data_IF_869737104444
#
_entry.id   IF_869737104444
#
_cell.length_a   1.000
_cell.length_b   1.000
_cell.length_c   1.000
_cell.angle_alpha   90.00
_cell.angle_beta   90.00
_cell.angle_gamma   90.00
#
_symmetry.space_group_name_H-M   'P 1'
#
loop_
_entity.id
_entity.type
_entity.pdbx_description
1 polymer ?
#
# COMPACT_ATOMS: atom_id res chain seq x y z
N UNK A 1 -18.40 12.41 -31.78
CA UNK A 1 -18.83 11.57 -31.74
C UNK A 1 -17.94 10.42 -32.65
N UNK A 2 -17.42 10.61 -33.26
CA UNK A 2 -16.51 9.57 -34.29
C UNK A 2 -15.37 9.23 -34.06
N UNK A 3 -14.43 9.87 -32.65
CA UNK A 3 -13.47 10.31 -32.12
C UNK A 3 -13.81 9.44 -31.22
N UNK A 4 -15.24 9.09 -29.99
CA UNK A 4 -14.97 8.55 -29.12
C UNK A 4 -14.97 7.07 -29.58
N UNK A 5 -16.02 6.72 -30.95
CA UNK A 5 -15.57 5.42 -31.44
C UNK A 5 -14.50 4.99 -31.71
N UNK A 6 -13.43 6.02 -32.43
CA UNK A 6 -12.40 5.28 -32.51
C UNK A 6 -11.33 4.77 -31.27
N UNK A 7 -11.88 5.55 -30.20
CA UNK A 7 -10.48 5.40 -28.81
C UNK A 7 -11.40 3.89 -28.46
N UNK A 8 -12.35 3.31 -28.54
CA UNK A 8 -13.01 2.60 -27.76
C UNK A 8 -13.15 1.31 -28.49
N UNK A 9 -12.98 1.30 -29.82
CA UNK A 9 -12.54 0.29 -31.14
C UNK A 9 -10.95 -0.11 -30.72
N UNK A 10 -9.88 0.81 -30.64
CA UNK A 10 -9.01 1.01 -30.58
C UNK A 10 -8.42 -0.17 -28.99
N UNK A 11 -9.41 0.51 -28.20
CA UNK A 11 -9.07 -0.25 -26.56
C UNK A 11 -9.62 -1.80 -26.68
N UNK A 12 -10.07 -1.98 -27.49
CA UNK A 12 -10.69 -3.38 -27.82
C UNK A 12 -9.37 -4.44 -28.25
N UNK A 13 -8.65 -3.87 -29.28
CA UNK A 13 -7.51 -4.76 -30.24
C UNK A 13 -6.48 -5.31 -28.63
N UNK A 14 -6.43 -6.49 -28.30
CA UNK A 14 -5.14 -7.17 -27.73
C UNK A 14 -3.70 -6.20 -28.40
N UNK A 15 -3.30 -6.22 -26.98
CA UNK A 15 -1.89 -5.57 -27.67
C UNK A 15 -0.82 -6.56 -28.07
N UNK A 16 -1.05 -7.99 -28.64
CA UNK A 16 -0.44 -9.26 -29.28
C UNK A 16 -1.29 -8.84 -30.84
N UNK A 17 -2.28 -8.17 -31.04
CA UNK A 17 -2.82 -7.97 -32.16
C UNK A 17 -2.16 -8.16 -33.45
N UNK A 18 -2.07 -9.35 -34.52
CA UNK A 18 -1.35 -9.35 -35.62
C UNK A 18 -2.53 -9.55 -36.71
N UNK A 19 -2.91 -8.27 -37.78
CA UNK A 19 -3.33 -8.14 -38.37
C UNK A 19 -3.60 -9.50 -39.49
N UNK A 20 -2.56 -10.39 -39.50
CA UNK A 20 -2.84 -11.62 -39.84
C UNK A 20 -3.77 -12.79 -39.91
N UNK A 21 -3.69 -13.09 -38.26
CA UNK A 21 -4.30 -13.63 -37.71
C UNK A 21 -5.83 -13.75 -38.35
N UNK A 22 -6.38 -14.59 -39.86
CA UNK A 22 -7.81 -14.76 -39.44
C UNK A 22 -8.49 -15.16 -38.56
N UNK A 23 -9.61 -15.35 -38.74
CA UNK A 23 -11.03 -15.38 -38.07
C UNK A 23 -11.33 -16.14 -36.87
N UNK A 24 -10.26 -17.15 -37.41
CA UNK A 24 -10.73 -18.91 -36.54
C UNK A 24 -10.08 -19.05 -35.42
N UNK A 25 -9.46 -18.41 -34.64
CA UNK A 25 -8.59 -18.54 -33.42
C UNK A 25 -8.78 -17.49 -32.60
N UNK A 26 -9.38 -17.13 -32.49
CA UNK A 26 -9.91 -16.32 -31.22
C UNK A 26 -9.73 -17.36 -30.06
N UNK A 27 -8.90 -18.15 -29.61
CA UNK A 27 -8.68 -18.76 -28.25
C UNK A 27 -8.55 -17.79 -27.28
N UNK A 28 -10.31 -17.02 -26.84
CA UNK A 28 -9.74 -16.32 -26.00
C UNK A 28 -9.40 -16.92 -24.55
N UNK A 29 -7.79 -15.93 -24.13
CA UNK A 29 -6.99 -16.35 -23.27
C UNK A 29 -8.49 -16.74 -22.18
N UNK A 30 -8.00 -17.64 -21.32
CA UNK A 30 -8.51 -17.79 -20.11
C UNK A 30 -8.36 -16.74 -19.21
N UNK A 31 -8.99 -16.38 -18.89
CA UNK A 31 -8.95 -15.21 -17.91
C UNK A 31 -8.50 -15.56 -16.14
N UNK A 32 -7.24 -16.10 -15.96
CA UNK A 32 -7.30 -16.47 -14.28
C UNK A 32 -8.01 -15.57 -13.71
N UNK A 33 -8.97 -16.48 -12.54
CA UNK A 33 -10.21 -15.62 -11.49
C UNK A 33 -9.18 -14.54 -11.19
N UNK A 34 -9.81 -13.11 -10.60
CA UNK A 34 -9.80 -12.12 -10.15
C UNK A 34 -9.42 -12.66 -8.53
N UNK A 35 -7.87 -12.83 -7.79
CA UNK A 35 -7.64 -12.79 -6.39
C UNK A 35 -8.16 -11.42 -5.79
N UNK A 36 -9.06 -10.93 -5.41
CA UNK A 36 -9.37 -10.65 -4.43
C UNK A 36 -8.58 -10.94 -3.26
N UNK A 37 -8.07 -10.13 -2.17
CA UNK A 37 -7.60 -10.08 -0.87
C UNK A 37 -8.17 -11.28 -0.10
N UNK A 38 -9.45 -10.97 -0.41
CA UNK A 38 -10.31 -11.90 1.06
C UNK A 38 -10.35 -12.95 0.53
N UNK A 39 -10.37 -13.60 -0.36
CA UNK A 39 -10.93 -14.89 -1.28
C UNK A 39 -10.05 -16.23 -1.32
N UNK A 40 -8.42 -15.66 -0.96
CA UNK A 40 -7.46 -16.80 -0.38
C UNK A 40 -7.00 -17.53 -1.82
N UNK A 41 -7.14 -17.71 -3.00
CA UNK A 41 -7.30 -18.66 -4.25
C UNK A 41 -6.09 -17.64 -4.88
N UNK A 42 -5.95 -16.44 -4.45
CA UNK A 42 -4.44 -16.11 -5.19
C UNK A 42 -2.90 -16.94 -4.92
N UNK A 43 -2.47 -18.02 -5.44
CA UNK A 43 -1.07 -18.17 -5.68
C UNK A 43 -0.47 -17.09 -5.96
N UNK A 44 -0.19 -16.17 -5.15
CA UNK A 44 1.06 -15.06 -5.05
C UNK A 44 1.52 -15.25 -6.49
N UNK A 45 1.81 -14.19 -7.40
CA UNK A 45 2.00 -13.43 -8.64
C UNK A 45 3.66 -13.98 -8.50
N UNK A 46 4.36 -15.14 -9.04
CA UNK A 46 5.72 -15.49 -9.13
C UNK A 46 6.58 -14.90 -8.13
N UNK A 47 7.36 -15.64 -7.34
CA UNK A 47 8.38 -15.00 -6.59
C UNK A 47 9.45 -14.54 -7.24
N UNK A 48 9.68 -14.04 -8.56
CA UNK A 48 10.10 -13.29 -9.66
C UNK A 48 9.57 -12.22 -10.12
N UNK A 49 10.21 -11.46 -10.21
CA UNK A 49 10.29 -10.38 -10.95
C UNK A 49 10.45 -10.55 -12.30
N UNK A 50 9.64 -10.29 -13.45
CA UNK A 50 9.99 -11.00 -14.91
C UNK A 50 11.69 -10.10 -15.33
N UNK A 51 12.79 -10.94 -15.32
CA UNK A 51 14.01 -9.97 -15.99
C UNK A 51 15.23 -9.68 -14.86
N UNK A 52 14.91 -10.30 -13.41
CA UNK A 52 15.90 -9.80 -12.91
C UNK A 52 16.81 -11.52 -12.67
N UNK A 53 17.91 -11.77 -12.80
CA UNK A 53 18.51 -12.76 -12.17
C UNK A 53 18.81 -13.17 -10.28
N UNK A 54 18.42 -14.57 -10.61
CA UNK A 54 18.36 -14.68 -9.12
C UNK A 54 19.21 -14.56 -8.04
N UNK A 55 20.14 -14.35 -8.50
CA UNK A 55 21.92 -13.69 -8.30
C UNK A 55 21.02 -12.15 -6.64
N UNK A 56 20.87 -11.80 -8.09
CA UNK A 56 20.36 -10.00 -7.77
C UNK A 56 19.61 -9.93 -6.50
N UNK A 57 18.37 -10.58 -6.26
CA UNK A 57 17.11 -11.12 -5.59
C UNK A 57 18.12 -11.92 -4.02
N UNK A 58 18.78 -12.76 -4.21
CA UNK A 58 19.66 -12.78 -3.17
C UNK A 58 20.06 -12.01 -2.56
N UNK A 59 21.08 -10.88 -3.67
CA UNK A 59 21.49 -9.74 -2.82
C UNK A 59 20.46 -8.96 -2.22
N UNK A 60 19.61 -8.47 -3.00
CA UNK A 60 18.36 -7.28 -2.20
C UNK A 60 17.74 -8.42 -1.08
N UNK A 61 17.90 -9.89 -0.90
CA UNK A 61 16.92 -10.19 0.42
C UNK A 61 18.04 -9.73 1.36
N UNK A 62 19.11 -10.22 1.26
CA UNK A 62 20.30 -9.81 2.40
C UNK A 62 20.59 -8.23 2.54
N UNK A 63 20.05 -7.62 1.73
CA UNK A 63 20.16 -6.23 2.08
C UNK A 63 19.33 -5.56 2.79
N UNK A 64 17.92 -6.12 2.64
CA UNK A 64 16.52 -5.78 3.27
C UNK A 64 16.81 -6.09 4.73
N UNK A 65 17.87 -7.82 4.76
CA UNK A 65 17.55 -8.32 5.90
C UNK A 65 18.42 -7.57 7.04
N UNK A 66 19.13 -7.38 6.52
CA UNK A 66 20.63 -6.23 7.32
C UNK A 66 19.82 -4.84 6.98
N UNK A 67 19.25 -4.23 6.67
CA UNK A 67 18.93 -2.60 6.95
C UNK A 67 17.53 -2.65 7.94
N UNK A 68 16.58 -4.00 7.77
CA UNK A 68 15.24 -4.09 8.34
C UNK A 68 15.22 -4.13 9.41
N UNK A 69 16.61 -4.57 10.19
CA UNK A 69 16.39 -4.57 11.65
C UNK A 69 16.69 -3.26 12.20
N UNK A 70 17.79 -2.22 11.85
CA UNK A 70 17.99 -0.90 12.22
C UNK A 70 16.51 -0.26 12.00
N UNK A 71 15.20 -0.34 10.98
CA UNK A 71 14.59 0.09 10.64
C UNK A 71 13.29 -0.49 11.48
N UNK A 72 13.18 -1.46 12.00
CA UNK A 72 12.35 -1.85 12.84
C UNK A 72 12.55 -1.30 14.34
N UNK A 73 13.57 -1.58 14.70
CA UNK A 73 14.07 -0.77 15.76
C UNK A 73 13.99 0.95 15.97
N UNK A 74 14.07 1.44 14.67
CA UNK A 74 13.38 3.25 14.56
C UNK A 74 12.24 3.30 14.81
N UNK A 75 11.40 2.69 13.91
CA UNK A 75 10.00 2.55 14.01
C UNK A 75 9.20 2.36 15.34
N UNK A 76 10.25 1.18 16.27
CA UNK A 76 9.81 1.23 17.29
C UNK A 76 10.06 1.93 18.60
N UNK A 77 11.12 2.82 18.39
CA UNK A 77 11.61 3.51 19.30
C UNK A 77 10.66 5.32 18.96
N UNK A 78 10.37 5.30 17.50
CA UNK A 78 9.54 6.82 16.86
C UNK A 78 8.33 6.18 18.13
N UNK A 79 8.02 5.15 17.78
CA UNK A 79 6.41 4.37 18.38
C UNK A 79 5.93 4.99 19.83
N UNK A 80 7.32 4.99 20.76
CA UNK A 80 6.95 5.47 21.98
C UNK A 80 7.38 6.44 22.25
N UNK A 81 7.85 7.24 21.47
CA UNK A 81 8.23 8.69 21.26
C UNK A 81 6.76 9.61 21.44
N UNK A 82 6.17 9.20 20.50
CA UNK A 82 4.80 9.19 20.00
C UNK A 82 3.48 9.35 20.83
N UNK A 83 4.06 8.19 21.48
CA UNK A 83 3.01 7.58 22.65
C UNK A 83 3.52 8.32 23.64
N UNK A 84 4.39 8.43 24.11
CA UNK A 84 4.75 9.42 25.44
C UNK A 84 4.41 10.71 25.42
N UNK A 85 4.49 11.46 24.37
CA UNK A 85 3.62 12.70 23.99
C UNK A 85 2.28 12.72 23.99
N UNK A 86 1.78 11.88 23.30
CA UNK A 86 0.42 12.22 23.88
C UNK A 86 -0.47 11.78 25.17
N UNK A 87 0.45 11.10 25.75
CA UNK A 87 0.33 11.04 27.18
C UNK A 87 0.41 12.32 28.09
N UNK A 88 1.97 13.05 27.61
CA UNK A 88 1.98 14.45 28.29
C UNK A 88 0.88 14.86 27.70
N UNK A 89 0.47 15.28 26.52
CA UNK A 89 -0.82 16.58 26.17
C UNK A 89 -2.01 16.19 26.73
N UNK A 90 -2.17 14.92 26.98
CA UNK A 90 -3.14 14.66 27.91
C UNK A 90 -3.24 15.14 29.55
N UNK A 91 -2.34 15.05 30.23
CA UNK A 91 -2.01 15.42 31.45
C UNK A 91 -1.75 16.99 31.46
N UNK A 92 -1.55 17.79 30.44
CA UNK A 92 -1.20 18.92 30.51
C UNK A 92 -2.81 19.50 29.82
N UNK A 93 -3.77 19.00 29.43
CA UNK A 93 -5.34 19.07 28.97
C UNK A 93 -5.59 19.11 30.16
N UNK A 94 -5.60 17.87 31.38
CA UNK A 94 -6.23 17.75 32.58
C UNK A 94 -6.11 18.89 33.19
N UNK A 95 -4.78 19.16 33.50
CA UNK A 95 -4.04 20.33 34.54
C UNK A 95 -4.64 21.92 33.68
N UNK A 96 -4.58 21.41 32.86
CA UNK A 96 -5.10 23.51 32.17
C UNK A 96 -6.56 22.98 32.63
N UNK A 97 -7.61 22.24 32.63
CA UNK A 97 -8.87 22.03 32.96
C UNK A 97 -9.24 22.29 34.62
N UNK A 98 -8.12 21.58 35.51
CA UNK A 98 -8.66 21.96 36.35
C UNK A 98 -7.73 23.12 36.81
N UNK A 99 -7.02 23.79 36.42
CA UNK A 99 -6.52 25.37 36.41
C UNK A 99 -7.18 26.37 36.52
N UNK A 100 -8.22 26.62 34.84
CA UNK A 100 -9.39 26.77 34.57
C UNK A 100 -10.78 26.79 35.68
N UNK A 101 -10.71 25.59 36.33
CA UNK A 101 -11.79 25.53 37.02
C UNK A 101 -11.91 26.25 38.75
N UNK A 102 -10.87 26.08 39.11
CA UNK A 102 -10.07 27.16 39.84
C UNK A 102 -10.28 28.26 40.20
N UNK A 103 -9.64 28.91 38.87
CA UNK A 103 -10.11 30.33 38.46
C UNK A 103 -11.24 30.98 39.01
N UNK A 104 -12.61 30.13 37.90
CA UNK A 104 -13.44 30.08 37.96
C UNK A 104 -14.06 30.52 39.52
N UNK A 105 -13.67 29.47 40.17
CA UNK A 105 -14.14 29.57 41.65
C UNK A 105 -13.68 30.67 42.36
N UNK A 106 -12.65 30.76 42.45
CA UNK A 106 -12.06 32.08 42.37
C UNK A 106 -12.26 33.63 41.88
N UNK A 107 -13.14 33.49 40.73
CA UNK A 107 -13.58 34.69 40.28
C UNK A 107 -15.26 35.00 40.46
N UNK A 108 -16.04 33.59 41.33
CA UNK A 108 -17.21 33.22 41.52
C UNK A 108 -17.41 33.90 43.51
N UNK A 109 -16.14 33.88 44.17
CA UNK A 109 -16.12 34.60 45.30
C UNK A 109 -15.75 36.04 45.54
#
# INVERSE_FOLDING_TARGET
>A
MILILYSCYAASIPNNYDPRFTDDTIIAPKKRPFCNAFTGCGRKRSQLPPGMPVQEMMRQRQFEEDMGYDTDNAIEELSRQILSEAKLWEAIQEASAQIARRKQKEALM
#
